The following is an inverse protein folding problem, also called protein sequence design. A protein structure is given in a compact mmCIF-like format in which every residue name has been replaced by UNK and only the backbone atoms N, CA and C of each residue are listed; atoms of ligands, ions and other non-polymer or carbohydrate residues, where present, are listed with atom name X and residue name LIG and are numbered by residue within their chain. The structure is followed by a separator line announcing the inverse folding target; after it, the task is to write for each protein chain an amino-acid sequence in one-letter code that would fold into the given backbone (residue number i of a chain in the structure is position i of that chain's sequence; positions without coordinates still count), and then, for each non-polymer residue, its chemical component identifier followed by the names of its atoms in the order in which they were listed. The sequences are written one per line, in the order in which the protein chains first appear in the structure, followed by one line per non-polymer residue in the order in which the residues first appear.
data_IF_504872044049
#
_entry.id   IF_504872044049
#
_cell.length_a   1.000
_cell.length_b   1.000
_cell.length_c   1.000
_cell.angle_alpha   90.00
_cell.angle_beta   90.00
_cell.angle_gamma   90.00
#
_symmetry.space_group_name_H-M   'P 1'
#
loop_
_entity.id
_entity.type
_entity.pdbx_description
1 polymer ?
#
# COMPACT_ATOMS: atom_id res chain seq x y z
N UNK A 1 27.36 -47.60 -28.69
CA UNK A 1 27.54 -46.79 -27.95
C UNK A 1 27.76 -45.66 -28.80
N UNK A 2 27.41 -44.99 -29.15
CA UNK A 2 27.91 -43.46 -29.47
C UNK A 2 26.64 -42.31 -28.98
N UNK A 3 26.73 -41.42 -28.18
CA UNK A 3 25.45 -40.43 -27.79
C UNK A 3 25.31 -39.63 -28.89
N UNK A 4 24.14 -39.58 -28.56
CA UNK A 4 22.74 -38.82 -29.40
C UNK A 4 22.57 -37.73 -28.76
N UNK A 5 22.24 -36.34 -29.40
CA UNK A 5 22.04 -35.48 -29.01
C UNK A 5 21.73 -34.60 -27.43
N UNK A 6 21.90 -33.62 -26.94
CA UNK A 6 20.87 -32.74 -27.14
C UNK A 6 21.98 -31.06 -27.06
N UNK A 7 22.09 -30.72 -28.05
CA UNK A 7 22.89 -28.96 -28.08
C UNK A 7 21.36 -27.68 -28.68
N UNK A 8 20.83 -27.31 -27.81
CA UNK A 8 19.33 -26.24 -28.17
C UNK A 8 18.47 -26.53 -27.30
N UNK A 9 18.42 -25.46 -26.42
CA UNK A 9 17.10 -24.95 -25.58
C UNK A 9 17.86 -23.81 -24.23
N UNK A 10 18.64 -23.69 -24.43
CA UNK A 10 19.02 -22.17 -23.73
C UNK A 10 18.91 -21.30 -24.29
N UNK A 11 17.80 -20.65 -24.88
CA UNK A 11 17.38 -19.52 -25.47
C UNK A 11 16.19 -18.56 -25.49
N UNK A 12 15.53 -19.02 -24.37
CA UNK A 12 13.88 -18.75 -24.38
C UNK A 12 13.81 -18.47 -22.69
N UNK A 13 14.48 -17.18 -21.64
CA UNK A 13 14.27 -17.21 -20.32
C UNK A 13 15.02 -15.43 -20.49
N UNK A 14 14.93 -15.39 -21.64
CA UNK A 14 15.37 -13.13 -21.53
C UNK A 14 14.97 -13.12 -22.87
N UNK A 15 13.54 -12.94 -22.48
CA UNK A 15 12.33 -12.06 -23.13
C UNK A 15 11.79 -11.40 -22.07
N UNK A 16 11.90 -9.92 -21.40
CA UNK A 16 11.11 -9.03 -19.94
C UNK A 16 12.11 -9.20 -19.41
N UNK A 17 13.45 -8.83 -18.66
CA UNK A 17 14.03 -8.05 -17.71
C UNK A 17 12.93 -6.66 -17.44
N UNK A 18 11.85 -6.88 -17.57
CA UNK A 18 11.05 -5.49 -16.48
C UNK A 18 11.47 -5.40 -15.21
N UNK A 19 12.89 -5.05 -14.94
CA UNK A 19 13.15 -5.23 -14.01
C UNK A 19 12.94 -4.96 -12.65
N UNK A 20 12.60 -6.65 -12.42
CA UNK A 20 11.83 -6.79 -10.99
C UNK A 20 13.73 -6.18 -9.93
N UNK A 21 14.33 -5.42 -10.08
CA UNK A 21 15.50 -4.92 -9.44
C UNK A 21 14.99 -3.45 -9.54
N UNK A 22 14.28 -2.76 -9.74
CA UNK A 22 13.53 -1.37 -9.63
C UNK A 22 12.28 -1.24 -8.75
N UNK A 23 11.62 -2.45 -8.60
CA UNK A 23 10.58 -2.43 -7.60
C UNK A 23 11.04 -1.71 -6.07
N UNK A 24 11.26 -0.66 -5.52
CA UNK A 24 10.94 -0.90 -4.26
C UNK A 24 10.20 -1.73 -3.08
N UNK A 25 10.36 -2.06 -2.74
CA UNK A 25 9.68 -3.02 -1.09
C UNK A 25 8.66 -1.57 -0.65
N UNK A 26 7.41 -1.54 -0.44
CA UNK A 26 6.72 -0.72 0.53
C UNK A 26 6.82 -1.46 1.84
N UNK A 27 7.66 -0.45 2.42
CA UNK A 27 7.72 -0.71 3.89
C UNK A 27 5.99 -0.53 4.88
N UNK A 28 6.27 -1.15 5.76
CA UNK A 28 5.27 -1.65 6.43
C UNK A 28 4.30 -0.34 6.87
N UNK A 29 5.10 1.10 7.64
CA UNK A 29 4.05 1.98 8.38
C UNK A 29 3.65 2.72 7.31
N UNK A 30 3.89 3.05 6.38
CA UNK A 30 3.58 3.34 4.68
C UNK A 30 2.26 2.86 4.02
N UNK A 31 2.59 1.54 3.97
CA UNK A 31 1.37 0.70 3.78
C UNK A 31 0.62 0.50 4.89
N UNK A 32 0.39 0.35 5.73
CA UNK A 32 -0.84 0.61 6.96
C UNK A 32 -1.32 2.34 7.16
N UNK A 33 -0.31 3.46 6.89
CA UNK A 33 -0.45 4.96 6.55
C UNK A 33 -1.95 4.98 5.13
N UNK A 34 -1.02 4.28 4.28
CA UNK A 34 -1.85 4.34 3.01
C UNK A 34 -3.53 3.74 2.90
N UNK A 35 -3.34 2.20 3.43
CA UNK A 35 -4.59 1.58 4.18
C UNK A 35 -5.61 2.38 4.86
N UNK A 36 -4.74 3.05 5.88
CA UNK A 36 -5.76 3.82 7.21
C UNK A 36 -6.37 5.07 6.21
N UNK A 37 -5.59 6.06 5.26
CA UNK A 37 -6.59 6.98 4.63
C UNK A 37 -7.53 6.44 3.41
N UNK A 38 -7.04 4.78 2.88
CA UNK A 38 -8.51 4.58 2.29
C UNK A 38 -9.87 4.54 3.08
N UNK A 39 -9.65 3.87 3.92
CA UNK A 39 -10.31 2.83 4.80
C UNK A 39 -11.30 4.70 5.60
N UNK A 40 -10.33 5.30 5.78
CA UNK A 40 -10.92 6.07 7.04
C UNK A 40 -11.55 7.44 6.09
N UNK A 41 -10.99 7.52 4.48
CA UNK A 41 -12.21 8.59 3.58
C UNK A 41 -13.06 7.72 3.44
N UNK A 42 -13.69 6.74 3.24
CA UNK A 42 -15.18 6.46 3.30
C UNK A 42 -15.51 6.16 4.33
N UNK A 43 -14.86 5.50 5.95
CA UNK A 43 -15.71 6.40 7.07
C UNK A 43 -15.81 7.33 7.05
N UNK A 44 -15.33 8.30 6.92
CA UNK A 44 -15.66 10.04 7.29
C UNK A 44 -16.61 10.32 6.25
N UNK A 45 -16.70 9.69 5.04
CA UNK A 45 -17.90 10.20 4.07
C UNK A 45 -18.98 9.10 4.62
N UNK A 46 -19.24 8.42 5.52
CA UNK A 46 -20.21 7.63 5.95
C UNK A 46 -21.06 8.61 7.17
N UNK A 47 -19.66 8.88 7.96
CA UNK A 47 -20.24 10.09 9.13
C UNK A 47 -20.68 11.46 8.83
N UNK A 48 -20.91 12.02 7.42
CA UNK A 48 -20.66 13.02 7.76
C UNK A 48 -19.60 14.04 7.63
N UNK A 49 -18.24 13.76 7.94
CA UNK A 49 -17.60 14.34 8.44
C UNK A 49 -16.32 14.90 7.34
N UNK A 50 -16.88 15.78 6.48
CA UNK A 50 -16.76 16.04 5.06
C UNK A 50 -15.34 16.86 5.44
N UNK A 51 -14.70 17.25 6.42
CA UNK A 51 -13.43 18.10 6.53
C UNK A 51 -12.58 17.01 6.57
N UNK A 52 -12.37 16.10 7.87
CA UNK A 52 -11.69 14.79 8.35
C UNK A 52 -11.75 13.90 6.88
N UNK A 53 -12.80 13.48 6.09
CA UNK A 53 -12.58 12.68 4.46
C UNK A 53 -11.90 13.21 3.61
N UNK A 54 -11.79 15.46 3.43
CA UNK A 54 -11.07 15.49 2.25
C UNK A 54 -9.24 15.78 2.73
N UNK A 55 -9.25 15.88 3.82
CA UNK A 55 -7.91 15.63 4.40
C UNK A 55 -6.68 14.52 4.02
N UNK A 56 -7.85 13.35 4.67
CA UNK A 56 -7.18 11.61 4.19
C UNK A 56 -7.26 11.43 3.06
N UNK A 57 -8.07 11.70 2.36
CA UNK A 57 -8.79 11.80 0.53
C UNK A 57 -7.91 12.50 -0.06
N UNK A 58 -7.30 13.82 -0.16
CA UNK A 58 -6.39 14.34 -0.40
C UNK A 58 -4.76 13.58 -0.21
N UNK A 59 -4.65 13.69 0.62
CA UNK A 59 -3.28 12.55 1.17
C UNK A 59 -2.82 11.34 0.15
N UNK A 60 -4.03 10.30 0.15
CA UNK A 60 -4.45 9.21 -0.40
C UNK A 60 -4.25 9.33 -1.62
N UNK A 61 -4.70 10.52 -2.50
CA UNK A 61 -4.86 10.73 -4.07
C UNK A 61 -2.99 11.15 -3.93
N UNK A 62 -2.20 12.00 -3.44
CA UNK A 62 -0.72 11.90 -3.02
C UNK A 62 0.01 10.73 -3.53
N UNK A 63 -0.44 10.08 -2.12
CA UNK A 63 0.32 8.84 -2.18
C UNK A 63 0.10 8.07 -3.34
N UNK A 64 -0.96 7.73 -3.36
CA UNK A 64 -1.22 7.07 -5.05
C UNK A 64 -0.33 7.33 -6.50
N UNK A 65 -0.53 9.23 -6.28
CA UNK A 65 0.20 9.75 -7.67
C UNK A 65 2.00 10.06 -7.36
N UNK A 66 2.46 9.33 -6.30
CA UNK A 66 4.01 8.69 -5.98
C UNK A 66 4.23 7.86 -6.64
N UNK A 67 3.07 6.93 -6.58
CA UNK A 67 3.54 5.56 -7.06
C UNK A 67 3.85 4.61 -6.05
N UNK A 68 3.16 4.82 -4.72
CA UNK A 68 2.80 4.04 -4.15
C UNK A 68 2.25 2.48 -4.50
N UNK A 69 1.49 2.49 -5.40
CA UNK A 69 0.98 1.53 -6.22
C UNK A 69 1.48 0.76 -6.89
N UNK A 70 3.10 0.84 -7.18
CA UNK A 70 3.98 -0.02 -8.00
C UNK A 70 4.76 -0.45 -7.04
N UNK A 71 4.73 -0.36 -5.34
CA UNK A 71 5.76 -0.81 -4.67
C UNK A 71 5.37 -2.35 -4.45
N UNK A 72 6.30 -3.05 -4.35
CA UNK A 72 6.24 -4.51 -3.52
C UNK A 72 5.61 -4.69 -2.33
N UNK A 73 4.27 -5.31 -1.50
CA UNK A 73 4.23 -5.82 -0.30
C UNK A 73 5.00 -6.98 -0.04
N UNK A 74 5.49 -6.91 1.06
CA UNK A 74 6.29 -7.89 1.42
C UNK A 74 5.36 -8.79 2.13
N UNK A 75 4.80 -10.31 2.47
CA UNK A 75 4.40 -10.83 3.46
C UNK A 75 4.10 -10.38 4.65
N UNK A 76 5.03 -10.30 5.44
CA UNK A 76 4.42 -9.49 7.11
C UNK A 76 4.42 -7.88 6.65
N UNK A 77 3.90 -7.24 5.59
CA UNK A 77 3.63 -6.27 5.13
C UNK A 77 2.18 -6.27 4.94
N UNK A 78 1.73 -7.20 4.13
CA UNK A 78 0.37 -7.55 3.84
C UNK A 78 -0.37 -8.69 5.18
N UNK A 79 0.67 -9.62 6.04
CA UNK A 79 -0.18 -9.30 7.27
C UNK A 79 -0.74 -8.35 8.27
N UNK A 80 0.62 -7.68 8.19
CA UNK A 80 0.00 -6.42 9.35
C UNK A 80 -1.34 -5.83 8.61
N UNK A 81 -1.46 -5.75 7.00
CA UNK A 81 -2.84 -5.05 6.76
C UNK A 81 -3.88 -5.69 7.14
N UNK A 82 -3.69 -7.32 6.93
CA UNK A 82 -4.94 -8.19 7.17
C UNK A 82 -5.11 -7.80 8.91
N UNK A 83 -4.57 -7.52 9.64
CA UNK A 83 -4.59 -7.69 10.74
C UNK A 83 -5.08 -6.35 11.07
N UNK A 84 -4.54 -5.18 10.86
CA UNK A 84 -4.95 -3.70 10.45
C UNK A 84 -6.72 -3.63 9.92
N UNK A 85 -6.80 -4.47 9.31
CA UNK A 85 -8.46 -4.51 8.37
C UNK A 85 -9.03 -5.36 9.42
N UNK A 86 -8.61 -6.27 10.34
CA UNK A 86 -9.16 -7.35 11.32
C UNK A 86 -9.85 -6.53 12.30
N UNK A 87 -9.23 -5.33 12.84
CA UNK A 87 -9.11 -4.60 14.22
C UNK A 87 -10.13 -3.33 13.53
N UNK A 88 -10.12 -2.69 12.58
CA UNK A 88 -10.60 -1.69 12.48
C UNK A 88 -12.45 -2.20 12.26
N UNK A 89 -12.32 -3.45 11.42
CA UNK A 89 -14.18 -3.94 11.14
C UNK A 89 -14.50 -4.82 12.48
N UNK A 90 -13.80 -5.12 13.07
CA UNK A 90 -13.89 -5.45 14.54
C UNK A 90 -13.81 -4.28 15.97
N UNK A 91 -13.89 -2.87 15.56
CA UNK A 91 -14.22 -1.99 16.31
C UNK A 91 -15.69 -1.51 16.23
N UNK A 92 -15.54 -0.67 17.32
CA UNK A 92 -17.01 0.08 17.36
C UNK A 92 -16.27 1.46 16.87
N UNK A 93 -17.37 2.31 16.62
CA UNK A 93 -17.72 3.52 16.20
C UNK A 93 -16.66 4.52 16.42
N UNK A 94 -16.38 4.49 17.93
CA UNK A 94 -15.22 5.04 18.50
C UNK A 94 -14.31 5.04 18.54
N UNK A 95 -13.81 3.76 18.50
CA UNK A 95 -12.45 2.91 18.14
C UNK A 95 -12.06 3.23 16.90
N UNK A 96 -13.48 3.21 16.05
CA UNK A 96 -12.93 3.51 14.44
C UNK A 96 -12.49 5.23 13.97
N UNK A 97 -13.48 5.99 15.03
CA UNK A 97 -12.56 7.38 14.85
C UNK A 97 -11.28 7.73 15.72
N UNK A 98 -10.92 7.11 16.49
CA UNK A 98 -9.61 6.50 16.91
C UNK A 98 -8.32 5.96 16.13
N UNK A 99 -8.49 5.35 15.32
CA UNK A 99 -7.90 4.27 14.77
C UNK A 99 -7.78 5.57 13.28
N UNK A 100 -8.96 6.35 12.98
CA UNK A 100 -8.87 7.46 11.64
C UNK A 100 -7.76 9.21 12.66
N UNK A 101 -8.04 9.06 13.28
CA UNK A 101 -7.39 10.56 13.57
C UNK A 101 -5.50 9.66 13.70
N UNK A 102 -5.30 8.41 13.93
CA UNK A 102 -3.73 7.74 13.37
C UNK A 102 -3.75 8.12 11.73
N UNK A 103 -4.93 7.73 10.84
CA UNK A 103 -4.75 8.14 9.51
C UNK A 103 -4.57 10.04 9.32
N UNK A 104 -4.87 10.70 10.17
CA UNK A 104 -4.83 12.27 9.81
C UNK A 104 -3.53 12.72 9.92
N UNK A 105 -3.02 11.92 11.33
CA UNK A 105 -1.54 11.82 11.57
C UNK A 105 -0.57 11.54 10.20
N UNK A 106 -0.99 10.30 10.32
CA UNK A 106 -0.24 10.06 8.83
C UNK A 106 -0.36 10.69 7.75
N UNK A 107 -1.44 11.51 7.24
CA UNK A 107 -1.72 12.48 6.12
C UNK A 107 -1.17 13.74 6.37
N UNK A 108 -0.26 13.84 7.45
CA UNK A 108 0.43 15.39 8.11
C UNK A 108 2.01 14.98 7.88
N UNK A 109 1.92 14.02 8.34
CA UNK A 109 3.73 13.29 8.62
C UNK A 109 4.45 12.54 7.91
N UNK A 110 3.64 12.30 7.29
CA UNK A 110 4.48 11.07 6.19
C UNK A 110 5.47 11.81 5.51
N UNK A 111 6.39 11.29 4.75
CA UNK A 111 7.25 12.10 4.21
C UNK A 111 7.66 11.25 3.48
N UNK A 112 6.04 9.91 2.46
CA UNK A 112 6.45 9.36 1.38
C UNK A 112 6.16 10.42 0.05
N UNK A 113 5.30 11.45 -0.01
CA UNK A 113 5.45 12.31 -0.93
C UNK A 113 6.13 13.59 -0.47
N UNK A 114 7.15 13.91 -1.54
CA UNK A 114 7.46 14.95 -1.01
C UNK A 114 7.20 16.10 -1.38
N UNK A 115 6.96 17.37 -0.37
CA UNK A 115 6.85 18.86 -0.56
C UNK A 115 6.67 19.12 -1.96
N UNK A 116 6.36 19.79 -2.32
CA UNK A 116 7.13 20.43 -3.64
C UNK A 116 7.42 21.80 -3.23
#
# INVERSE_FOLDING_TARGET
MKKVLIAGLVSCLFAGTASAESAKNLDKDTALGMASLMICTTFYAEQDMHLEGNIVGQSMMAHKNSGIEEMVMSKETSEALDDYMSIFNAANKEQQVKLCDDAIKFARESDFVEAE
#
